data_IF_962348480045
#
_entry.id   IF_962348480045
#
_cell.length_a   1.000
_cell.length_b   1.000
_cell.length_c   1.000
_cell.angle_alpha   90.00
_cell.angle_beta   90.00
_cell.angle_gamma   90.00
#
_symmetry.space_group_name_H-M   'P 1'
#
loop_
_entity.id
_entity.type
_entity.pdbx_description
1 polymer ?
#
# COMPACT_ATOMS: atom_id res chain seq x y z
N UNK A 1 5.38 24.70 -9.08
CA UNK A 1 6.00 23.72 -9.81
C UNK A 1 4.73 22.46 -8.81
N UNK A 2 3.51 22.61 -9.24
CA UNK A 2 2.84 21.25 -9.22
C UNK A 2 1.72 21.30 -10.19
N UNK A 3 1.21 21.62 -11.21
CA UNK A 3 0.47 21.63 -12.14
C UNK A 3 -0.18 20.26 -12.65
N UNK A 4 0.74 18.91 -13.14
CA UNK A 4 0.63 17.95 -13.77
C UNK A 4 -0.27 16.34 -13.21
N UNK A 5 0.28 16.62 -11.52
CA UNK A 5 -0.22 15.33 -11.21
C UNK A 5 -1.02 15.74 -10.04
N UNK A 6 -2.21 16.96 -9.62
CA UNK A 6 -2.81 17.24 -8.65
C UNK A 6 -4.49 17.13 -9.91
N UNK A 7 -3.83 16.49 -11.16
CA UNK A 7 -4.96 16.86 -11.91
C UNK A 7 -5.39 15.32 -12.52
N UNK A 8 -6.55 15.15 -12.88
CA UNK A 8 -6.55 13.84 -14.27
C UNK A 8 -6.32 13.85 -15.43
N UNK A 9 -5.42 12.88 -15.70
CA UNK A 9 -4.50 12.74 -17.12
C UNK A 9 -4.64 12.08 -17.79
N UNK A 10 -6.36 11.76 -17.75
CA UNK A 10 -7.37 11.34 -18.78
C UNK A 10 -8.86 11.56 -18.68
N UNK A 11 -9.73 12.10 -19.89
CA UNK A 11 -10.90 11.80 -19.87
C UNK A 11 -11.63 11.70 -18.76
N UNK A 12 -12.08 12.40 -17.53
CA UNK A 12 -13.31 11.57 -16.67
C UNK A 12 -14.69 10.00 -17.13
N UNK A 13 -14.82 10.44 -18.41
CA UNK A 13 -15.48 9.82 -18.74
C UNK A 13 -15.23 8.40 -19.35
N UNK A 14 -13.73 9.01 -19.25
CA UNK A 14 -12.75 6.87 -19.26
C UNK A 14 -12.97 6.60 -18.50
N UNK A 15 -12.55 7.27 -17.23
CA UNK A 15 -12.06 6.32 -16.21
C UNK A 15 -13.62 6.08 -15.10
N UNK A 16 -13.12 5.05 -14.55
CA UNK A 16 -14.10 4.23 -13.52
C UNK A 16 -13.87 5.02 -12.14
N UNK A 17 -15.39 5.00 -11.58
CA UNK A 17 -15.48 5.58 -10.18
C UNK A 17 -14.39 5.26 -9.59
N UNK A 18 -13.98 4.22 -9.26
CA UNK A 18 -12.59 3.55 -8.25
C UNK A 18 -11.57 3.91 -9.02
N UNK A 19 -11.33 4.48 -10.35
CA UNK A 19 -9.82 4.82 -10.29
C UNK A 19 -10.06 6.02 -10.22
N UNK A 20 -11.30 7.13 -10.27
CA UNK A 20 -11.21 8.41 -9.56
C UNK A 20 -10.82 8.76 -8.11
N UNK A 21 -11.89 7.83 -7.38
CA UNK A 21 -11.03 8.21 -5.69
C UNK A 21 -10.13 7.36 -5.30
N UNK A 22 -9.67 6.34 -5.93
CA UNK A 22 -8.24 6.01 -5.81
C UNK A 22 -7.05 7.56 -6.48
N UNK A 23 -7.42 8.02 -7.34
CA UNK A 23 -6.66 9.69 -7.49
C UNK A 23 -7.22 10.29 -6.78
N UNK A 24 -8.08 10.74 -6.04
CA UNK A 24 -8.44 11.42 -5.06
C UNK A 24 -7.37 11.36 -3.77
N UNK A 25 -7.42 10.37 -3.53
CA UNK A 25 -6.44 9.60 -2.05
C UNK A 25 -5.45 9.73 -2.63
N UNK A 26 -5.07 9.78 -3.50
CA UNK A 26 -3.86 9.58 -4.27
C UNK A 26 -2.79 11.22 -4.17
N UNK A 27 -3.61 11.94 -4.73
CA UNK A 27 -3.30 13.13 -4.71
C UNK A 27 -3.23 14.20 -3.45
N UNK A 28 -4.39 13.53 -2.36
CA UNK A 28 -4.14 14.14 -1.07
C UNK A 28 -2.73 13.61 -0.15
N UNK A 29 -2.29 12.07 -0.30
CA UNK A 29 -1.41 11.46 -0.11
C UNK A 29 -0.26 12.27 -0.61
N UNK A 30 -0.19 12.83 -1.78
CA UNK A 30 0.78 13.43 -2.28
C UNK A 30 0.91 15.40 -1.46
N UNK A 31 -0.22 15.72 -1.21
CA UNK A 31 -0.54 16.97 -0.30
C UNK A 31 0.18 16.64 0.85
N UNK A 32 -0.21 15.72 1.86
CA UNK A 32 0.26 15.48 2.98
C UNK A 32 1.60 15.47 3.15
N UNK A 33 2.00 14.54 2.38
CA UNK A 33 4.06 14.71 2.12
C UNK A 33 4.66 16.09 1.36
N UNK A 34 3.59 16.88 0.96
CA UNK A 34 4.51 18.03 0.54
C UNK A 34 4.28 18.80 1.63
N UNK A 35 3.03 18.83 2.56
CA UNK A 35 3.22 19.62 3.65
C UNK A 35 4.48 19.65 4.84
N UNK A 36 4.78 18.04 5.33
CA UNK A 36 5.23 17.43 6.36
C UNK A 36 7.30 18.19 5.99
N UNK A 37 7.46 18.11 3.80
CA UNK A 37 8.72 18.28 3.81
C UNK A 37 9.02 19.80 4.08
N UNK A 38 7.76 20.64 3.54
CA UNK A 38 7.90 22.12 3.52
C UNK A 38 7.64 22.39 4.91
N UNK A 39 7.04 21.53 5.92
CA UNK A 39 7.37 22.06 7.58
C UNK A 39 8.50 21.78 7.88
N UNK A 40 9.16 20.51 7.93
CA UNK A 40 10.59 20.23 8.40
C UNK A 40 11.58 21.46 7.98
N UNK A 41 11.47 21.69 7.02
CA UNK A 41 12.40 23.15 6.04
C UNK A 41 12.17 24.51 6.78
N UNK A 42 10.90 24.54 7.05
CA UNK A 42 10.09 25.93 7.72
C UNK A 42 11.16 25.89 9.01
N UNK A 43 10.60 24.69 9.63
CA UNK A 43 10.90 24.72 11.48
C UNK A 43 12.65 24.25 11.35
N UNK A 44 12.86 24.07 10.38
CA UNK A 44 14.79 24.43 10.28
C UNK A 44 14.98 25.74 10.49
N UNK A 45 14.44 26.56 9.30
CA UNK A 45 15.49 27.57 9.06
C UNK A 45 14.85 28.88 9.67
N UNK A 46 13.44 28.93 10.53
CA UNK A 46 12.97 29.85 11.54
C UNK A 46 13.85 30.03 12.66
N UNK A 47 13.71 31.37 12.77
CA UNK A 47 14.07 31.47 14.32
C UNK A 47 13.36 32.21 15.52
N UNK A 48 12.14 32.22 15.21
CA UNK A 48 10.92 32.18 16.29
C UNK A 48 10.64 31.08 17.15
N UNK A 49 10.64 30.59 18.11
CA UNK A 49 10.30 29.53 18.71
C UNK A 49 8.50 29.20 19.42
N UNK A 50 8.11 30.25 19.04
CA UNK A 50 6.34 30.00 19.28
C UNK A 50 6.25 29.52 18.10
N UNK A 51 6.94 29.69 16.67
CA UNK A 51 6.44 29.31 15.30
C UNK A 51 6.83 28.17 14.86
N UNK A 52 8.08 27.71 15.76
CA UNK A 52 8.75 26.27 15.46
C UNK A 52 7.85 25.13 16.28
N UNK A 53 6.84 25.55 17.12
CA UNK A 53 6.53 24.55 18.28
C UNK A 53 4.58 24.11 17.16
N UNK A 54 4.34 25.75 16.38
CA UNK A 54 3.36 25.62 15.71
C UNK A 54 4.07 24.09 14.40
N UNK A 55 4.72 24.69 13.75
CA UNK A 55 4.85 24.23 12.54
C UNK A 55 5.20 22.23 12.75
N UNK A 56 6.06 22.35 13.55
CA UNK A 56 5.79 20.84 14.56
C UNK A 56 5.13 20.04 14.55
N UNK A 57 4.11 20.41 15.37
CA UNK A 57 2.81 20.22 15.29
C UNK A 57 1.96 20.17 14.07
N UNK A 58 2.06 20.78 13.60
CA UNK A 58 1.37 20.72 12.45
C UNK A 58 2.10 19.29 11.41
N UNK A 59 3.50 19.62 11.13
CA UNK A 59 4.18 18.77 10.40
C UNK A 59 3.52 17.26 10.70
N UNK A 60 3.58 17.05 12.63
CA UNK A 60 3.50 15.54 12.64
C UNK A 60 1.76 15.55 12.36
N UNK A 61 0.59 15.78 12.58
CA UNK A 61 -0.58 15.81 12.26
C UNK A 61 -0.56 15.16 10.76
N UNK A 62 0.19 16.11 9.99
CA UNK A 62 0.36 15.56 8.13
C UNK A 62 0.37 14.09 8.41
N UNK A 63 1.30 13.68 9.46
CA UNK A 63 2.22 12.53 8.87
C UNK A 63 0.60 11.56 9.61
N UNK A 64 -0.04 11.64 10.09
CA UNK A 64 -1.40 11.00 10.87
C UNK A 64 -2.17 10.94 9.43
N UNK A 65 -2.47 12.37 9.11
CA UNK A 65 -3.36 12.54 7.21
C UNK A 65 -2.88 11.57 6.60
N UNK A 66 -1.66 11.41 6.10
CA UNK A 66 -0.90 10.91 5.15
C UNK A 66 -0.56 9.68 5.63
N UNK A 67 -0.81 8.48 6.73
CA UNK A 67 -1.12 7.02 7.36
C UNK A 67 -2.50 6.70 7.34
N UNK A 68 -3.62 7.93 7.63
CA UNK A 68 -4.91 7.65 7.24
C UNK A 68 -5.39 7.28 6.07
N UNK A 69 -4.67 7.90 4.68
CA UNK A 69 -5.03 8.02 3.43
C UNK A 69 -4.21 6.89 2.78
N UNK A 70 -3.01 6.40 3.29
CA UNK A 70 -2.50 5.33 2.69
C UNK A 70 -3.32 4.11 3.27
N UNK A 71 -3.53 3.89 4.48
CA UNK A 71 -4.56 2.52 4.77
C UNK A 71 -5.71 2.25 4.28
N UNK A 72 -6.50 3.51 4.04
CA UNK A 72 -7.23 3.71 2.54
C UNK A 72 -7.09 3.05 1.42
N UNK A 73 -6.04 3.70 0.84
CA UNK A 73 -5.33 3.42 -0.47
C UNK A 73 -4.94 1.41 -0.54
N UNK A 74 -4.20 1.38 0.88
CA UNK A 74 -3.77 -0.46 1.14
C UNK A 74 -5.60 -1.31 0.69
N UNK A 75 -6.20 -0.97 1.56
CA UNK A 75 -7.95 -1.36 1.31
C UNK A 75 -8.29 -1.30 0.05
N UNK A 76 -8.23 -0.34 -0.94
CA UNK A 76 -8.59 -0.61 -2.35
C UNK A 76 -7.63 -0.68 -3.30
N UNK A 77 -6.56 -0.82 -2.76
CA UNK A 77 -5.35 -1.76 -3.75
C UNK A 77 -4.74 -3.03 -3.93
N UNK A 78 -5.06 -4.25 -4.23
CA UNK A 78 -4.42 -5.36 -3.88
C UNK A 78 -3.18 -5.14 -4.39
N UNK A 79 -2.31 -4.77 -5.24
CA UNK A 79 -1.26 -4.52 -5.94
C UNK A 79 -0.76 -3.80 -4.60
N UNK A 80 -1.14 -2.80 -4.18
CA UNK A 80 -0.27 -1.98 -2.87
C UNK A 80 -0.48 -2.58 -1.47
N UNK A 81 -1.41 -3.06 -1.48
CA UNK A 81 -1.17 -3.98 -0.08
C UNK A 81 -0.26 -4.81 0.14
N UNK A 82 -0.29 -5.75 -1.59
CA UNK A 82 0.93 -6.47 -1.26
C UNK A 82 2.40 -5.93 -1.14
N UNK A 83 3.06 -4.78 -1.43
CA UNK A 83 4.04 -4.29 -1.39
C UNK A 83 4.02 -3.34 -0.17
N UNK A 84 3.07 -3.10 0.29
CA UNK A 84 3.06 -2.37 2.00
C UNK A 84 3.67 -3.24 2.84
N UNK A 85 2.94 -5.11 2.89
CA UNK A 85 2.99 -6.20 3.59
C UNK A 85 4.69 -6.67 3.28
N UNK A 86 5.10 -6.39 1.89
CA UNK A 86 6.54 -6.90 1.88
C UNK A 86 7.48 -6.06 2.57
N UNK A 87 7.20 -4.79 2.52
CA UNK A 87 8.07 -3.90 3.32
C UNK A 87 8.20 -3.20 4.02
N UNK A 88 6.75 -2.80 5.07
CA UNK A 88 6.81 -1.84 6.08
C UNK A 88 6.93 -3.00 7.37
N UNK A 89 7.26 -2.32 8.28
CA UNK A 89 7.92 -2.62 9.56
C UNK A 89 8.88 -3.85 9.83
N UNK A 90 9.52 -3.70 8.44
CA UNK A 90 10.65 -4.82 8.75
C UNK A 90 11.96 -4.09 9.14
N UNK A 91 13.17 -4.87 9.09
CA UNK A 91 14.54 -3.97 10.06
C UNK A 91 15.49 -5.10 8.90
N UNK A 92 15.34 -5.85 7.57
CA UNK A 92 16.29 -5.85 6.73
C UNK A 92 16.64 -4.91 6.18
N UNK A 93 17.58 -4.33 5.04
CA UNK A 93 18.31 -3.63 4.13
C UNK A 93 16.76 -3.74 3.05
N UNK A 94 15.98 -2.68 2.54
CA UNK A 94 14.57 -2.49 1.89
C UNK A 94 15.13 -3.25 0.22
N UNK A 95 16.54 -2.64 0.28
CA UNK A 95 16.98 -3.58 -1.29
C UNK A 95 17.16 -5.23 -1.12
N UNK A 96 17.54 -5.97 0.12
CA UNK A 96 17.58 -6.49 0.29
C UNK A 96 16.47 -7.76 0.34
N UNK A 97 15.52 -6.76 0.94
CA UNK A 97 13.80 -7.64 0.77
C UNK A 97 13.32 -7.69 -0.88
N UNK A 98 14.00 -6.48 -2.18
CA UNK A 98 13.71 -6.47 -3.37
C UNK A 98 14.16 -7.79 -4.05
N UNK A 99 15.46 -8.16 -3.82
CA UNK A 99 16.15 -9.08 -4.48
C UNK A 99 15.34 -10.70 -3.90
N UNK A 100 15.13 -10.49 -2.57
CA UNK A 100 14.53 -11.61 -2.41
C UNK A 100 12.92 -12.02 -2.66
N UNK A 101 12.39 -11.12 -2.76
CA UNK A 101 10.91 -11.21 -3.54
C UNK A 101 11.24 -11.18 -5.29
N UNK A 102 11.77 -11.02 -5.61
CA UNK A 102 12.13 -10.85 -7.03
C UNK A 102 12.80 -12.68 -7.33
N UNK A 103 13.46 -13.10 -6.50
CA UNK A 103 14.01 -14.41 -6.76
C UNK A 103 13.76 -15.45 -5.96
N UNK A 104 12.49 -15.03 -4.87
CA UNK A 104 12.39 -16.68 -3.92
C UNK A 104 10.89 -16.87 -4.29
N UNK A 105 10.21 -16.59 -5.80
CA UNK A 105 9.16 -17.02 -6.16
C UNK A 105 9.20 -18.65 -6.88
N UNK A 106 9.86 -19.33 -6.20
CA UNK A 106 10.07 -20.96 -7.10
C UNK A 106 10.75 -22.40 -6.21
N UNK A 107 10.92 -21.80 -4.67
CA UNK A 107 10.72 -22.97 -3.84
C UNK A 107 9.43 -23.05 -2.47
N UNK A 108 8.87 -24.17 -2.74
CA UNK A 108 8.28 -25.16 -1.90
C UNK A 108 6.79 -24.54 -1.23
N UNK A 109 5.66 -24.90 -2.41
CA UNK A 109 4.57 -25.25 -2.00
C UNK A 109 4.56 -27.43 -2.32
N UNK A 110 5.17 -27.40 -1.30
CA UNK A 110 5.02 -29.49 -1.19
C UNK A 110 5.01 -29.36 0.02
N UNK A 111 4.77 -28.98 1.27
CA UNK A 111 4.66 -29.84 2.46
C UNK A 111 3.81 -29.29 3.72
N UNK A 112 2.53 -28.91 3.40
CA UNK A 112 1.85 -29.18 4.65
C UNK A 112 0.15 -29.50 4.87
N UNK A 113 -0.61 -30.37 4.47
CA UNK A 113 -1.55 -30.72 4.56
C UNK A 113 -2.28 -32.28 4.78
N UNK A 114 -1.60 -32.84 5.49
CA UNK A 114 -2.17 -33.98 6.54
C UNK A 114 -2.18 -33.30 7.59
N UNK A 115 -3.58 -33.52 8.13
CA UNK A 115 -4.63 -34.77 8.31
C UNK A 115 -5.84 -34.25 9.00
N UNK A 116 -6.89 -34.63 8.34
CA UNK A 116 -8.54 -35.35 8.96
C UNK A 116 -8.81 -35.77 8.49
N UNK A 117 -9.91 -36.66 7.55
CA UNK A 117 -11.22 -37.05 7.64
C UNK A 117 -11.79 -37.06 6.25
N UNK A 118 -11.31 -38.13 5.74
CA UNK A 118 -12.40 -39.02 4.87
C UNK A 118 -12.08 -40.80 4.37
N UNK A 119 -12.90 -41.22 4.84
CA UNK A 119 -12.45 -42.69 4.89
C UNK A 119 -12.50 -42.93 3.22
N UNK A 120 -11.43 -44.00 2.75
CA UNK A 120 -11.41 -44.27 1.96
C UNK A 120 -12.68 -45.40 1.60
N UNK A 121 -13.40 -45.28 0.59
CA UNK A 121 -13.76 -46.16 -0.81
C UNK A 121 -12.96 -46.01 -1.87
N UNK A 122 -12.67 -47.04 -1.93
CA UNK A 122 -11.83 -47.19 -3.65
C UNK A 122 -13.34 -47.31 -4.50
N UNK A 123 -12.39 -46.74 -5.79
CA UNK A 123 -12.75 -47.42 -6.90
C UNK A 123 -13.65 -48.55 -7.29
N UNK A 124 -14.84 -48.02 -7.40
CA UNK A 124 -15.87 -49.38 -7.74
C UNK A 124 -16.81 -48.46 -9.30
N UNK A 125 -16.11 -48.58 -10.36
CA UNK A 125 -16.65 -48.82 -11.63
C UNK A 125 -18.08 -49.90 -11.86
N UNK A 126 -19.01 -49.15 -11.62
CA UNK A 126 -20.54 -49.95 -12.31
C UNK A 126 -20.87 -48.77 -13.54
N UNK A 127 -20.80 -49.20 -14.79
CA UNK A 127 -21.85 -49.76 -15.72
C UNK A 127 -23.09 -49.04 -15.77
N UNK A 128 -23.50 -48.41 -16.62
CA UNK A 128 -24.25 -47.53 -17.45
C UNK A 128 -25.23 -48.55 -18.15
N UNK A 129 -27.00 -48.29 -18.02
CA UNK A 129 -27.77 -48.88 -18.44
C UNK A 129 -28.63 -48.13 -19.89
N UNK A 130 -28.78 -48.92 -20.72
CA UNK A 130 -29.86 -48.71 -21.83
C UNK A 130 -30.83 -48.16 -22.15
#
# INVERSE_FOLDING_TARGET
>A
MAGSSATLHEDPEHLSPETIDRHRAIVSLMEELEAVDWYDQRLEATHDEELKEILRHNRDEEKEHAAMTLEWLRRHDPMLDEHLRTYLFTTKSVLAIEEEAEHGGNEGDAAAASDEGSLGIGNLRAQEPV
#
